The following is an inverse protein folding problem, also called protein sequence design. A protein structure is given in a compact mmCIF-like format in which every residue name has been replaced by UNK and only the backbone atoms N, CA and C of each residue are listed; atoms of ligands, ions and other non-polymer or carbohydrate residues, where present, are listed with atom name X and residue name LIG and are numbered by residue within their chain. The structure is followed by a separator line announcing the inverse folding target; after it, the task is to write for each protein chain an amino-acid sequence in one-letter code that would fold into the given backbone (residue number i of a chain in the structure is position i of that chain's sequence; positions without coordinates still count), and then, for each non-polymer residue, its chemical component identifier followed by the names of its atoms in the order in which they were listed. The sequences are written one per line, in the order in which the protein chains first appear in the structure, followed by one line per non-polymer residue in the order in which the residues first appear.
data_IF_440105780430
#
_entry.id   IF_440105780430
#
_cell.length_a   1.000
_cell.length_b   1.000
_cell.length_c   1.000
_cell.angle_alpha   90.00
_cell.angle_beta   90.00
_cell.angle_gamma   90.00
#
_symmetry.space_group_name_H-M   'P 1'
#
loop_
_entity.id
_entity.type
_entity.pdbx_description
1 polymer ?
#
# COMPACT_ATOMS: atom_id res chain seq x y z
N UNK A 1 13.11 8.14 -4.01
CA UNK A 1 12.08 8.83 -4.31
C UNK A 1 11.04 7.89 -5.06
N UNK A 2 11.12 7.49 -6.27
CA UNK A 2 10.65 6.75 -6.72
C UNK A 2 10.56 5.62 -6.85
N UNK A 3 12.08 4.89 -6.65
CA UNK A 3 11.95 3.48 -5.86
C UNK A 3 11.66 2.87 -4.70
N UNK A 4 11.78 4.03 -3.91
CA UNK A 4 10.72 4.14 -2.59
C UNK A 4 9.61 3.69 -2.55
N UNK A 5 8.58 4.22 -3.85
CA UNK A 5 7.38 4.36 -4.06
C UNK A 5 6.93 2.87 -4.26
N UNK A 6 7.70 2.44 -6.03
CA UNK A 6 7.85 1.24 -5.69
C UNK A 6 7.53 0.34 -4.86
N UNK A 7 8.94 0.11 -4.35
CA UNK A 7 9.20 -0.76 -3.34
C UNK A 7 7.81 -0.94 -1.83
N UNK A 8 7.43 0.46 -1.89
CA UNK A 8 6.11 0.45 -0.35
C UNK A 8 5.42 0.12 -1.25
N UNK A 9 4.49 0.73 -2.40
CA UNK A 9 3.27 -0.04 -2.72
C UNK A 9 3.50 -1.94 -2.96
N UNK A 10 4.92 -1.93 -3.60
CA UNK A 10 5.21 -3.38 -3.69
C UNK A 10 4.65 -4.43 -2.73
N UNK A 11 5.61 -3.69 -1.31
CA UNK A 11 5.41 -4.70 -0.23
C UNK A 11 4.09 -4.31 0.48
N UNK A 12 2.77 -3.14 0.99
CA UNK A 12 1.86 -3.09 0.47
C UNK A 12 0.99 -3.60 0.28
N UNK A 13 0.84 -4.25 -1.24
CA UNK A 13 -0.08 -5.08 -2.21
C UNK A 13 0.70 -6.18 -1.38
N UNK A 14 1.97 -6.93 -1.01
CA UNK A 14 2.24 -8.46 -1.24
C UNK A 14 1.79 -9.08 0.26
N UNK A 15 2.07 -7.97 1.59
CA UNK A 15 1.45 -8.29 3.07
C UNK A 15 -0.07 -8.35 2.53
N UNK A 16 -0.79 -7.31 2.16
CA UNK A 16 -2.21 -7.14 1.78
C UNK A 16 -2.92 -8.66 1.07
N UNK A 17 -2.20 -8.71 -0.12
CA UNK A 17 -2.31 -9.99 -0.62
C UNK A 17 -2.15 -11.40 1.05
N UNK A 18 -1.23 -11.39 1.29
CA UNK A 18 -1.30 -12.39 2.28
C UNK A 18 -2.43 -12.35 3.54
N UNK A 19 -2.88 -11.06 3.96
CA UNK A 19 -3.79 -10.92 4.45
C UNK A 19 -5.36 -11.34 3.74
N UNK A 20 -4.89 -11.33 2.84
CA UNK A 20 -6.67 -11.31 2.16
C UNK A 20 -6.99 -12.48 2.12
N UNK A 21 -5.75 -13.76 1.84
CA UNK A 21 -5.60 -14.69 2.13
C UNK A 21 -6.17 -15.93 3.10
N UNK A 22 -6.12 -14.93 4.25
CA UNK A 22 -6.77 -15.83 5.44
C UNK A 22 -7.83 -15.76 5.31
N UNK A 23 -8.58 -16.66 5.47
CA UNK A 23 -10.45 -16.69 5.36
C UNK A 23 -11.05 -16.13 6.66
N UNK A 24 -11.80 -15.40 6.38
CA UNK A 24 -13.04 -14.16 6.95
C UNK A 24 -12.19 -12.70 7.64
N UNK A 25 -10.95 -12.71 7.13
CA UNK A 25 -10.15 -11.37 6.55
C UNK A 25 -10.99 -10.29 5.90
N UNK A 26 -11.22 -10.63 4.79
CA UNK A 26 -11.36 -9.76 3.64
C UNK A 26 -13.00 -9.87 3.90
N UNK A 27 -14.03 -9.99 5.18
CA UNK A 27 -15.05 -10.13 5.42
C UNK A 27 -15.78 -9.39 6.76
N UNK A 28 -14.32 -9.22 7.93
CA UNK A 28 -14.28 -8.57 8.82
C UNK A 28 -14.62 -7.88 8.82
N UNK A 29 -15.94 -6.83 9.52
CA UNK A 29 -15.99 -5.93 10.17
C UNK A 29 -15.34 -4.54 10.13
N UNK A 30 -15.33 -3.44 9.62
CA UNK A 30 -14.58 -2.39 9.88
C UNK A 30 -13.80 -2.26 10.91
N UNK A 31 -14.47 -2.72 11.94
CA UNK A 31 -13.70 -2.20 13.12
C UNK A 31 -12.10 -2.61 13.11
N UNK A 32 -12.31 -4.30 12.82
CA UNK A 32 -10.98 -4.91 12.24
C UNK A 32 -10.39 -4.78 11.76
N UNK A 33 -10.94 -4.73 10.14
CA UNK A 33 -10.15 -4.15 8.49
C UNK A 33 -9.78 -2.61 8.96
N UNK A 34 -10.25 -2.02 9.51
CA UNK A 34 -9.48 -0.44 9.61
C UNK A 34 -7.74 -0.89 10.13
N UNK A 35 -7.74 -0.94 11.49
CA UNK A 35 -6.61 -1.20 12.13
C UNK A 35 -5.60 -1.99 11.58
N UNK A 36 -6.13 -3.16 10.77
CA UNK A 36 -5.18 -4.22 10.25
C UNK A 36 -4.94 -3.51 8.58
N UNK A 37 -5.64 -2.71 7.50
CA UNK A 37 -5.20 -1.67 7.10
C UNK A 37 -4.03 -0.76 7.01
N UNK A 38 -4.54 -0.36 8.31
CA UNK A 38 -3.44 0.53 8.82
C UNK A 38 -1.84 0.15 9.30
N UNK A 39 -1.68 -1.25 10.09
CA UNK A 39 -0.73 -1.67 10.61
C UNK A 39 -0.19 -2.53 9.34
N UNK A 40 -0.65 -2.73 8.37
CA UNK A 40 -0.02 -3.19 7.07
C UNK A 40 0.75 -1.77 6.48
N UNK A 41 0.12 -1.32 6.21
CA UNK A 41 0.29 0.60 5.57
C UNK A 41 1.70 0.94 6.00
N UNK A 42 2.22 0.97 7.75
CA UNK A 42 2.89 1.27 8.66
C UNK A 42 3.97 0.02 8.52
N UNK A 43 3.51 -0.88 8.74
CA UNK A 43 5.10 -2.02 8.41
C UNK A 43 5.37 -2.12 7.42
N UNK A 44 4.41 -1.82 5.95
CA UNK A 44 5.42 -1.37 4.67
C UNK A 44 6.33 -0.52 4.62
N UNK A 45 5.31 0.83 5.22
CA UNK A 45 6.52 2.15 5.19
C UNK A 45 7.68 1.79 5.89
N UNK A 46 8.07 1.15 7.52
CA UNK A 46 8.78 1.11 7.97
C UNK A 46 10.08 -0.12 7.44
N UNK A 47 9.40 -1.52 6.73
CA UNK A 47 10.39 -2.04 6.35
C UNK A 47 10.98 -1.26 5.16
N UNK A 48 9.68 -0.39 4.30
CA UNK A 48 10.91 0.73 2.93
C UNK A 48 11.90 1.55 3.69
N UNK A 49 11.59 2.21 4.90
CA UNK A 49 12.63 2.76 5.13
C UNK A 49 13.87 1.97 5.58
N UNK A 50 13.55 1.20 6.23
CA UNK A 50 15.04 0.06 6.89
C UNK A 50 15.86 -0.74 5.54
N UNK A 51 15.05 -1.36 4.10
CA UNK A 51 15.85 -0.88 3.05
C UNK A 51 16.11 -0.01 2.20
N UNK A 52 15.73 1.11 2.30
CA UNK A 52 16.51 2.09 1.86
C UNK A 52 17.18 3.11 2.70
N UNK A 53 17.61 3.10 3.64
CA UNK A 53 17.90 3.50 4.38
C UNK A 53 17.25 4.74 4.87
N UNK A 54 16.37 5.09 4.26
CA UNK A 54 15.73 6.82 4.74
C UNK A 54 14.43 6.42 5.47
N UNK A 55 14.31 7.16 6.38
CA UNK A 55 13.41 7.50 7.50
C UNK A 55 12.41 8.63 7.50
N UNK A 56 12.53 9.13 6.60
CA UNK A 56 11.67 10.20 5.83
C UNK A 56 10.22 9.32 5.51
N UNK A 57 10.85 8.30 4.04
CA UNK A 57 10.33 7.02 3.87
C UNK A 57 9.09 6.59 4.57
N UNK A 58 9.69 6.14 5.44
CA UNK A 58 9.16 5.02 6.49
C UNK A 58 7.58 6.02 7.67
N UNK A 59 7.97 7.62 7.35
CA UNK A 59 6.78 8.45 7.96
C UNK A 59 5.86 8.87 7.00
N UNK A 60 6.26 9.19 5.79
CA UNK A 60 5.72 9.72 4.47
C UNK A 60 5.02 8.86 3.73
N UNK A 61 5.52 7.42 3.70
CA UNK A 61 5.07 6.87 2.80
C UNK A 61 3.52 6.19 3.02
N UNK A 62 3.64 5.44 4.35
CA UNK A 62 2.24 4.79 4.84
C UNK A 62 1.07 6.36 4.63
N UNK A 63 1.44 7.78 5.12
CA UNK A 63 0.71 8.60 4.97
C UNK A 63 -0.34 8.76 3.27
N UNK A 64 0.89 8.62 2.31
CA UNK A 64 0.36 8.57 0.58
C UNK A 64 -0.41 6.90 0.60
N UNK A 65 -0.59 6.33 1.15
CA UNK A 65 -1.07 4.82 1.36
C UNK A 65 -2.50 4.82 2.13
N UNK A 66 -2.22 5.52 3.17
CA UNK A 66 -3.84 6.18 3.58
C UNK A 66 -4.65 6.88 2.48
N UNK A 67 -4.22 7.76 2.15
CA UNK A 67 -4.74 8.56 0.72
C UNK A 67 -5.20 8.37 -0.19
N UNK A 68 -4.49 7.02 -0.70
CA UNK A 68 -4.88 6.44 -2.01
C UNK A 68 -5.78 4.93 -1.34
N UNK A 69 -5.32 4.67 -0.25
CA UNK A 69 -6.62 3.67 0.30
C UNK A 69 -8.39 4.26 0.59
N UNK A 70 -8.06 5.82 0.93
CA UNK A 70 -9.71 6.36 1.41
C UNK A 70 -10.13 6.69 0.02
N UNK A 71 -9.28 7.17 -0.98
CA UNK A 71 -10.05 7.77 -2.26
C UNK A 71 -10.34 6.21 -2.59
N UNK A 72 -9.72 5.10 -3.21
CA UNK A 72 -10.23 3.98 -3.49
C UNK A 72 -11.37 3.79 -2.51
N UNK A 73 -11.74 3.74 -1.39
CA UNK A 73 -12.81 3.42 -0.52
C UNK A 73 -13.84 4.09 -1.04
N UNK A 74 -13.95 5.41 -0.67
CA UNK A 74 -14.97 6.43 -1.67
C UNK A 74 -15.39 6.37 -2.90
N UNK A 75 -14.99 5.42 -3.87
CA UNK A 75 -15.45 4.87 -5.09
C UNK A 75 -16.23 3.82 -4.97
N UNK A 76 -15.48 2.80 -4.31
CA UNK A 76 -16.14 1.12 -3.81
C UNK A 76 -16.80 1.25 -2.33
N UNK A 77 -17.66 2.25 -2.07
CA UNK A 77 -18.04 2.29 -0.52
C UNK A 77 -18.78 0.75 -0.09
N UNK A 78 -18.89 -0.45 -1.08
CA UNK A 78 -19.53 -1.63 -1.01
C UNK A 78 -18.23 -2.99 -0.63
N UNK A 79 -16.95 -2.26 -0.86
CA UNK A 79 -15.73 -3.11 -0.30
C UNK A 79 -15.21 -3.58 0.66
N UNK A 80 -14.64 -3.71 1.22
CA UNK A 80 -14.18 -3.74 2.50
C UNK A 80 -12.76 -3.08 2.73
N UNK A 81 -11.93 -2.91 3.51
CA UNK A 81 -10.14 -2.18 3.65
C UNK A 81 -9.98 -2.55 2.81
N UNK A 82 -9.68 -3.87 3.61
CA UNK A 82 -8.44 -4.57 3.00
C UNK A 82 -8.45 -4.88 1.13
N UNK A 83 -9.79 -5.07 0.72
CA UNK A 83 -10.27 -5.56 -0.56
C UNK A 83 -9.51 -3.51 -1.38
N UNK A 84 -9.92 -2.70 -1.39
CA UNK A 84 -9.69 -1.24 -1.45
C UNK A 84 -8.37 -1.25 -1.54
N UNK A 85 -7.72 -1.82 0.05
CA UNK A 85 -6.23 -1.67 0.28
C UNK A 85 -5.69 -2.32 -0.82
N UNK A 86 -5.85 -3.10 -1.27
CA UNK A 86 -4.99 -4.45 -2.59
C UNK A 86 -5.12 -3.80 -3.66
N UNK A 87 -6.32 -3.11 -4.15
CA UNK A 87 -6.87 -2.50 -5.65
C UNK A 87 -5.71 -1.16 -5.38
N UNK A 88 -5.97 -0.45 -4.49
CA UNK A 88 -4.87 0.90 -4.69
C UNK A 88 -3.01 0.58 -4.67
N UNK A 89 -3.18 -0.23 -3.88
CA UNK A 89 -1.33 -0.70 -3.74
C UNK A 89 -1.37 -1.16 -4.82
N UNK A 90 -2.07 -1.79 -5.90
CA UNK A 90 -2.02 -2.42 -6.73
C UNK A 90 -1.53 -1.35 -8.15
N UNK A 91 -2.79 -0.83 -8.22
CA UNK A 91 -3.22 0.10 -8.83
C UNK A 91 -2.13 1.73 -9.21
N UNK A 92 -1.26 1.95 -7.77
CA UNK A 92 -0.28 2.88 -7.87
C UNK A 92 1.00 2.15 -7.69
N UNK A 93 1.28 0.86 -7.21
CA UNK A 93 2.58 0.12 -7.44
C UNK A 93 2.64 -0.16 -9.25
N UNK A 94 2.22 -0.14 -9.74
CA UNK A 94 1.75 -0.41 -11.34
C UNK A 94 1.85 1.21 -12.20
N UNK A 95 1.34 2.23 -11.40
CA UNK A 95 2.11 3.05 -12.13
C UNK A 95 2.74 3.94 -12.07
N UNK A 96 3.30 3.84 -10.80
CA UNK A 96 4.83 4.09 -9.91
C UNK A 96 5.80 3.45 -10.76
N UNK A 97 5.67 1.98 -10.66
CA UNK A 97 6.70 1.39 -11.76
C UNK A 97 7.24 1.45 -13.09
N UNK A 98 5.83 2.08 -13.52
CA UNK A 98 5.73 2.37 -15.38
C UNK A 98 6.53 3.43 -15.50
N UNK A 99 6.40 4.55 -14.20
CA UNK A 99 6.76 5.84 -14.07
C UNK A 99 8.53 5.41 -14.04
N UNK A 100 8.65 4.99 -13.19
CA UNK A 100 10.40 4.37 -12.63
C UNK A 100 11.15 3.59 -13.95
N UNK A 101 10.50 2.90 -14.53
CA UNK A 101 10.76 2.06 -15.90
C UNK A 101 10.94 2.77 -16.93
N UNK A 102 10.42 3.99 -17.46
CA UNK A 102 10.48 4.90 -18.40
C UNK A 102 11.03 5.95 -17.57
N UNK A 103 11.55 6.51 -16.43
CA UNK A 103 12.55 7.37 -16.25
C UNK A 103 14.28 6.75 -16.63
N UNK A 104 14.02 5.52 -15.91
CA UNK A 104 15.51 4.94 -15.80
C UNK A 104 16.49 5.29 -16.65
N UNK A 105 16.44 5.22 -18.32
CA UNK A 105 17.23 5.26 -19.28
C UNK A 105 17.84 6.74 -18.76
N UNK A 106 17.09 7.63 -18.29
CA UNK A 106 17.67 8.68 -18.27
C UNK A 106 18.14 9.53 -16.97
N UNK A 107 18.19 8.71 -16.13
CA UNK A 107 18.91 8.83 -14.61
C UNK A 107 19.81 7.89 -14.09
#
# INVERSE_FOLDING_TARGET
MLLELVLFFTLAAAITTAAVMVPGLVRARAWAGIPLALAILVGAGWLTGLIVHDPVAATILPLFGVGALIETRRHLPQWSFLAAQLLSALLVASVVYLIYAGAQPFV
#
